data_IF_357846168545
#
_entry.id   IF_357846168545
#
_cell.length_a   1.000
_cell.length_b   1.000
_cell.length_c   1.000
_cell.angle_alpha   90.00
_cell.angle_beta   90.00
_cell.angle_gamma   90.00
#
_symmetry.space_group_name_H-M   'P 1'
#
loop_
_entity.id
_entity.type
_entity.pdbx_description
1 polymer ?
#
# COMPACT_ATOMS: atom_id res chain seq x y z
N UNK A 1 -2.93 2.55 -1.92
CA UNK A 1 -1.46 2.66 -2.72
C UNK A 1 -1.54 0.96 -2.14
N UNK A 2 -0.81 -0.02 -2.98
CA UNK A 2 -1.04 -1.26 -2.89
C UNK A 2 0.03 -1.32 -1.20
N UNK A 3 0.75 -0.61 -1.26
CA UNK A 3 1.76 -0.60 0.50
C UNK A 3 0.93 -0.84 1.04
N UNK A 4 -0.73 -0.17 1.31
CA UNK A 4 -1.39 0.18 2.73
C UNK A 4 -1.85 -1.56 2.34
N UNK A 5 -1.86 -2.32 1.64
CA UNK A 5 -2.55 -3.75 1.44
C UNK A 5 -1.51 -4.66 2.31
N UNK A 6 -0.40 -4.43 1.48
CA UNK A 6 0.55 -5.00 2.21
C UNK A 6 1.23 -5.30 3.30
N UNK A 7 1.39 -3.86 4.00
CA UNK A 7 1.52 -3.45 5.45
C UNK A 7 0.40 -3.94 6.37
N UNK A 8 -0.81 -4.18 5.71
CA UNK A 8 -2.03 -4.90 6.34
C UNK A 8 -1.58 -5.86 7.09
N UNK A 9 -1.34 -6.80 5.85
CA UNK A 9 -1.51 -8.16 5.65
C UNK A 9 0.36 -8.25 6.87
N UNK A 10 1.25 -7.66 6.43
CA UNK A 10 2.34 -8.15 7.24
C UNK A 10 2.12 -8.02 8.63
N UNK A 11 0.82 -7.00 9.03
CA UNK A 11 1.01 -6.84 10.57
C UNK A 11 -0.03 -7.84 11.03
N UNK A 12 -0.87 -8.34 10.25
CA UNK A 12 -2.25 -9.79 10.46
C UNK A 12 -1.63 -11.06 10.57
N UNK A 13 -0.08 -10.94 9.92
CA UNK A 13 0.34 -12.26 9.95
C UNK A 13 1.54 -12.10 11.31
N UNK A 14 1.13 -10.95 12.17
CA UNK A 14 2.19 -10.80 13.20
C UNK A 14 3.46 -10.16 13.31
N UNK A 15 3.74 -9.83 12.04
CA UNK A 15 5.35 -9.21 11.62
C UNK A 15 4.93 -7.64 12.65
N UNK A 16 6.15 -7.67 12.82
CA UNK A 16 6.75 -6.45 13.97
C UNK A 16 7.24 -5.22 13.06
N UNK A 17 6.70 -4.34 12.29
CA UNK A 17 7.05 -3.39 11.02
C UNK A 17 6.80 -2.04 11.77
N UNK A 18 7.34 -0.95 11.04
CA UNK A 18 7.47 0.26 11.59
C UNK A 18 6.00 0.66 11.15
N UNK A 19 5.29 1.72 11.95
CA UNK A 19 3.79 1.65 11.87
C UNK A 19 3.60 2.79 10.69
N UNK A 20 4.42 3.51 10.41
CA UNK A 20 4.02 5.14 9.42
C UNK A 20 5.49 5.33 8.45
N UNK A 21 5.22 5.67 7.31
CA UNK A 21 6.46 6.24 6.59
C UNK A 21 7.26 7.34 7.37
N UNK A 22 6.61 8.07 8.14
CA UNK A 22 7.01 9.67 8.37
C UNK A 22 7.81 9.43 9.64
N UNK A 23 7.18 7.94 10.60
CA UNK A 23 7.29 7.30 12.10
C UNK A 23 8.96 6.87 11.88
N UNK A 24 9.81 7.66 12.58
CA UNK A 24 10.71 7.11 12.66
C UNK A 24 11.42 6.03 13.42
N UNK A 25 11.21 4.91 13.44
CA UNK A 25 12.06 3.38 14.60
C UNK A 25 10.71 3.02 15.61
N UNK A 26 9.84 2.30 15.03
CA UNK A 26 8.46 2.29 15.68
C UNK A 26 8.96 0.52 16.37
N UNK A 27 9.39 -0.06 15.17
CA UNK A 27 9.44 -1.35 15.74
C UNK A 27 10.61 -1.80 16.42
N UNK A 28 10.72 -3.08 17.01
CA UNK A 28 11.34 -3.40 17.90
C UNK A 28 12.69 -4.08 17.45
N UNK A 29 13.03 -4.21 16.18
CA UNK A 29 14.44 -4.31 15.61
C UNK A 29 14.75 -3.05 15.46
N UNK A 30 13.70 -2.07 14.37
CA UNK A 30 14.37 -0.58 14.38
C UNK A 30 15.02 -0.22 15.50
N UNK A 31 13.99 0.01 17.28
CA UNK A 31 14.71 0.37 18.15
C UNK A 31 15.92 -0.60 18.98
N UNK A 32 16.21 -1.86 18.78
CA UNK A 32 17.57 -2.42 18.88
C UNK A 32 18.43 -2.26 17.85
N UNK A 33 18.69 -1.80 16.75
CA UNK A 33 19.38 -0.89 16.01
C UNK A 33 19.88 -0.07 16.41
N UNK A 34 18.96 0.76 16.85
CA UNK A 34 19.14 2.47 17.16
C UNK A 34 19.63 2.14 18.33
N UNK A 35 19.41 1.70 19.75
CA UNK A 35 20.51 1.56 20.85
C UNK A 35 21.80 1.29 20.69
N UNK A 36 21.97 0.18 19.62
CA UNK A 36 23.52 -0.26 19.19
C UNK A 36 24.21 1.02 18.47
N UNK A 37 23.34 1.50 18.04
CA UNK A 37 24.61 2.40 16.91
C UNK A 37 23.93 3.94 17.52
N UNK A 38 24.43 4.31 18.14
CA UNK A 38 24.09 5.70 18.98
C UNK A 38 24.31 6.95 18.68
N UNK A 39 25.58 6.74 17.43
CA UNK A 39 25.98 7.94 16.70
C UNK A 39 25.15 8.20 15.46
N UNK A 40 24.35 7.02 14.99
CA UNK A 40 23.73 6.55 14.03
C UNK A 40 22.00 7.21 14.68
N UNK A 41 21.79 8.71 15.19
CA UNK A 41 20.75 9.36 15.20
C UNK A 41 19.78 9.80 13.74
N UNK A 42 20.37 9.37 12.81
CA UNK A 42 19.85 9.63 11.44
C UNK A 42 20.26 8.56 10.58
N UNK A 43 20.32 7.31 10.81
CA UNK A 43 20.98 6.20 10.42
C UNK A 43 19.68 5.55 8.98
N UNK A 44 19.86 5.95 7.96
CA UNK A 44 18.99 5.41 6.88
C UNK A 44 18.60 3.72 6.79
N UNK A 45 19.15 3.26 7.87
CA UNK A 45 19.11 1.97 7.63
C UNK A 45 18.24 1.26 8.58
N UNK A 46 16.90 1.36 8.51
CA UNK A 46 16.17 0.25 9.38
C UNK A 46 15.99 -1.05 8.83
N UNK A 47 16.74 -1.94 9.36
CA UNK A 47 16.72 -3.77 8.96
C UNK A 47 14.94 -3.83 8.36
N UNK A 48 13.89 -3.90 9.06
CA UNK A 48 12.22 -4.27 9.00
C UNK A 48 11.80 -4.23 7.57
N UNK A 49 11.34 -5.37 7.47
CA UNK A 49 10.78 -5.40 5.82
C UNK A 49 10.08 -4.45 5.30
N UNK A 50 9.26 -3.67 5.80
CA UNK A 50 8.43 -2.35 5.28
C UNK A 50 9.54 -1.65 4.81
N UNK A 51 10.40 -1.04 5.78
CA UNK A 51 11.79 -0.01 5.42
C UNK A 51 12.43 -0.10 3.98
N UNK A 52 12.90 -1.64 4.17
CA UNK A 52 13.30 -2.46 2.94
C UNK A 52 12.75 -2.02 1.90
N UNK A 53 11.08 -2.55 1.86
CA UNK A 53 10.51 -2.39 0.69
C UNK A 53 9.87 -1.00 0.50
N UNK A 54 9.41 -0.32 0.94
CA UNK A 54 8.57 0.79 0.87
C UNK A 54 9.62 2.53 1.07
N UNK A 55 11.24 1.86 1.56
CA UNK A 55 11.97 2.69 2.16
C UNK A 55 11.38 3.34 3.65
N UNK A 56 12.20 4.61 4.05
CA UNK A 56 11.70 5.53 5.07
C UNK A 56 11.97 7.29 4.56
N UNK A 57 11.60 7.93 5.84
CA UNK A 57 11.86 9.37 5.46
C UNK A 57 13.04 9.93 4.62
N UNK A 58 14.29 8.87 5.32
CA UNK A 58 15.73 9.41 4.52
C UNK A 58 16.53 8.01 3.74
N UNK A 59 15.36 7.42 3.31
CA UNK A 59 16.00 6.34 2.28
C UNK A 59 14.77 5.58 1.90
N UNK A 60 15.28 5.86 -0.13
CA UNK A 60 14.53 5.06 -0.96
C UNK A 60 14.08 3.21 -0.10
N UNK A 61 13.10 3.04 -0.61
CA UNK A 61 12.99 1.23 -1.19
C UNK A 61 13.32 0.82 -2.19
N UNK A 62 12.69 -0.26 -2.28
CA UNK A 62 12.88 -1.44 -3.26
C UNK A 62 12.17 -0.95 -4.54
N UNK A 63 10.55 -0.72 -4.27
CA UNK A 63 9.37 -0.82 -5.15
C UNK A 63 9.44 0.90 -5.47
N UNK A 64 9.12 1.19 -6.68
CA UNK A 64 7.94 2.64 -7.04
C UNK A 64 6.32 1.82 -8.03
N UNK A 65 6.23 2.52 -7.53
CA UNK A 65 4.27 2.31 -8.03
C UNK A 65 4.14 3.61 -8.18
N UNK A 66 3.99 3.41 -10.15
CA UNK A 66 3.70 4.93 -10.89
C UNK A 66 2.22 5.32 -10.83
N UNK A 67 2.00 6.58 -11.13
CA UNK A 67 0.44 7.21 -11.28
C UNK A 67 0.26 6.81 -12.48
N UNK A 68 -1.53 6.48 -12.70
CA UNK A 68 -2.12 5.14 -12.89
C UNK A 68 -3.18 6.38 -13.56
N UNK A 69 -3.65 6.65 -15.28
CA UNK A 69 -4.54 7.49 -15.56
C UNK A 69 -5.98 6.76 -15.51
N UNK A 70 -7.12 7.08 -15.27
CA UNK A 70 -8.56 5.95 -15.73
C UNK A 70 -8.85 6.43 -16.81
N UNK A 71 -8.97 5.46 -17.90
CA UNK A 71 -9.79 5.12 -18.84
C UNK A 71 -11.26 4.99 -18.79
N UNK A 72 -11.78 5.56 -19.58
CA UNK A 72 -13.32 5.36 -19.29
C UNK A 72 -13.80 5.58 -18.20
N UNK A 73 -13.49 6.76 -17.73
CA UNK A 73 -13.93 7.66 -16.10
C UNK A 73 -15.26 7.70 -16.23
N UNK A 74 -16.71 7.66 -15.41
CA UNK A 74 -17.26 8.03 -15.43
C UNK A 74 -17.70 8.27 -13.57
N UNK A 75 -17.78 9.13 -13.37
CA UNK A 75 -17.92 9.93 -12.08
C UNK A 75 -19.36 10.06 -11.80
N UNK A 76 -19.36 10.34 -10.56
CA UNK A 76 -20.89 10.82 -9.67
C UNK A 76 -20.31 11.56 -8.34
N UNK A 77 -20.84 12.56 -8.34
CA UNK A 77 -21.22 13.00 -7.23
C UNK A 77 -22.06 12.77 -5.67
N UNK A 78 -21.22 11.90 -5.14
CA UNK A 78 -22.67 11.44 -3.77
C UNK A 78 -22.21 12.51 -2.64
N UNK A 79 -24.12 12.82 -2.26
CA UNK A 79 -24.10 13.20 -0.94
C UNK A 79 -24.82 12.05 -0.24
N UNK A 80 -23.90 12.49 0.99
CA UNK A 80 -24.31 11.84 2.09
C UNK A 80 -24.52 12.43 3.46
N UNK A 81 -25.45 12.20 3.62
CA UNK A 81 -25.92 12.69 5.02
C UNK A 81 -25.75 11.60 6.52
N UNK A 82 -24.90 12.35 7.31
CA UNK A 82 -24.64 11.53 8.62
C UNK A 82 -25.56 11.66 9.82
N UNK A 83 -26.49 11.09 10.13
CA UNK A 83 -27.49 11.39 10.76
C UNK A 83 -26.69 11.15 12.54
N UNK A 84 -27.04 11.49 13.64
CA UNK A 84 -26.98 11.36 14.95
C UNK A 84 -28.23 10.20 14.77
N UNK A 85 -27.74 8.97 15.96
CA UNK A 85 -28.97 8.11 16.16
C UNK A 85 -29.64 8.34 17.15
N UNK A 86 -29.31 9.76 18.34
CA UNK A 86 -30.19 10.01 19.07
C UNK A 86 -31.07 10.90 18.91
N UNK A 87 -30.39 12.39 18.07
CA UNK A 87 -31.39 13.11 17.70
C UNK A 87 -31.94 13.05 16.13
N UNK A 88 -31.64 12.16 15.65
CA UNK A 88 -31.77 12.57 14.06
C UNK A 88 -31.59 13.78 12.94
N UNK A 89 -30.73 14.83 14.02
CA UNK A 89 -30.00 15.52 13.23
C UNK A 89 -28.63 15.67 12.06
N UNK A 90 -29.32 16.60 10.95
CA UNK A 90 -27.82 16.22 10.54
C UNK A 90 -26.71 16.56 10.96
N UNK A 91 -25.41 15.42 10.96
CA UNK A 91 -24.64 16.32 11.68
C UNK A 91 -23.13 16.69 10.84
N UNK A 92 -23.52 16.18 9.81
CA UNK A 92 -22.17 16.71 8.50
C UNK A 92 -23.07 16.36 6.92
N UNK A 93 -23.02 17.26 6.47
CA UNK A 93 -23.01 17.19 4.73
C UNK A 93 -22.24 16.72 4.04
N UNK A 94 -22.11 15.53 2.98
CA UNK A 94 -20.82 15.37 2.75
C UNK A 94 -21.24 15.56 1.04
N UNK A 95 -20.22 16.19 0.21
CA UNK A 95 -20.33 16.41 -1.34
C UNK A 95 -18.97 16.32 -2.07
N UNK A 96 -18.86 15.06 -2.41
CA UNK A 96 -17.54 14.62 -2.59
C UNK A 96 -18.03 14.05 -3.99
N UNK A 97 -17.26 14.05 -4.96
CA UNK A 97 -16.69 13.53 -6.17
C UNK A 97 -16.29 11.70 -6.16
N UNK A 98 -16.78 10.66 -6.63
CA UNK A 98 -16.22 9.31 -7.10
C UNK A 98 -16.38 9.31 -8.19
N UNK A 99 -15.36 8.20 -8.42
CA UNK A 99 -15.29 7.48 -9.45
C UNK A 99 -16.25 6.20 -9.46
N UNK A 100 -17.31 6.32 -10.31
CA UNK A 100 -18.26 5.20 -10.52
C UNK A 100 -17.93 3.70 -11.52
N UNK A 101 -17.61 4.19 -12.26
CA UNK A 101 -16.74 3.16 -13.30
C UNK A 101 -15.19 3.92 -14.14
N UNK A 102 -14.66 2.93 -14.28
CA UNK A 102 -12.98 3.30 -15.43
C UNK A 102 -12.34 1.86 -15.06
N UNK A 103 -11.12 1.87 -15.71
CA UNK A 103 -10.12 1.06 -15.58
C UNK A 103 -8.85 2.00 -15.66
N UNK A 104 -7.59 1.43 -15.16
CA UNK A 104 -6.59 2.52 -15.03
C UNK A 104 -5.64 1.19 -15.04
N UNK A 105 -4.18 1.30 -15.44
CA UNK A 105 -3.27 0.41 -15.44
C UNK A 105 -1.84 0.84 -14.50
N UNK A 106 -1.54 0.42 -13.47
CA UNK A 106 -0.71 0.38 -12.42
C UNK A 106 0.50 -0.27 -13.13
N UNK A 107 1.68 0.38 -13.09
CA UNK A 107 3.12 0.16 -13.41
C UNK A 107 3.82 0.08 -11.98
N UNK A 108 4.26 -1.24 -11.70
CA UNK A 108 5.20 -1.38 -10.20
C UNK A 108 6.58 -1.91 -10.67
N UNK A 109 7.29 -0.98 -10.73
CA UNK A 109 8.65 -1.12 -10.77
C UNK A 109 9.03 -1.89 -9.28
N UNK A 110 10.21 -2.48 -9.38
CA UNK A 110 11.00 -3.43 -8.43
C UNK A 110 12.25 -3.04 -8.67
N UNK A 111 12.90 -2.82 -8.18
CA UNK A 111 14.75 -2.85 -8.12
C UNK A 111 15.29 -4.10 -7.42
N UNK A 112 15.81 -4.77 -8.48
CA UNK A 112 15.92 -6.38 -7.90
C UNK A 112 17.79 -6.29 -7.97
N UNK A 113 18.42 -4.96 -8.07
CA UNK A 113 20.45 -5.20 -7.74
C UNK A 113 20.45 -4.79 -6.60
N UNK A 114 19.58 -5.23 -5.58
CA UNK A 114 19.84 -5.23 -3.78
C UNK A 114 19.74 -6.34 -3.53
N UNK A 115 21.08 -7.39 -2.59
CA UNK A 115 21.43 -7.95 -2.24
C UNK A 115 20.34 -9.13 -1.10
N UNK A 116 20.17 -10.13 -1.46
CA UNK A 116 19.32 -11.02 -0.56
C UNK A 116 18.23 -11.34 -1.69
N UNK A 117 16.98 -12.41 -0.58
CA UNK A 117 16.18 -12.55 -1.15
C UNK A 117 14.80 -11.12 -1.08
N UNK A 118 15.26 -10.39 -0.42
CA UNK A 118 14.24 -9.44 -0.22
C UNK A 118 13.87 -8.79 -1.55
N UNK A 119 14.04 -8.43 -2.82
CA UNK A 119 13.23 -8.25 -4.12
C UNK A 119 11.93 -9.78 -3.99
N UNK A 120 12.40 -11.03 -4.08
CA UNK A 120 11.82 -11.60 -4.15
C UNK A 120 10.64 -12.22 -3.44
N UNK A 121 11.05 -11.98 -1.76
CA UNK A 121 9.90 -11.85 -0.85
C UNK A 121 9.10 -11.03 -1.22
N UNK A 122 9.44 -9.56 -1.77
CA UNK A 122 8.51 -8.27 -2.24
C UNK A 122 7.20 -9.23 -3.14
N UNK A 123 8.13 -9.36 -4.50
CA UNK A 123 7.19 -9.96 -5.48
C UNK A 123 6.49 -10.95 -5.31
N UNK A 124 6.78 -12.04 -4.35
CA UNK A 124 5.51 -13.15 -3.84
C UNK A 124 4.80 -12.20 -3.00
N UNK A 125 4.56 -11.06 -2.13
CA UNK A 125 3.60 -10.21 -1.44
C UNK A 125 2.89 -9.90 -2.33
N UNK A 126 3.53 -8.77 -3.72
CA UNK A 126 2.34 -8.55 -4.39
C UNK A 126 1.80 -9.10 -5.07
N UNK A 127 2.34 -10.46 -5.73
CA UNK A 127 1.27 -11.26 -5.92
C UNK A 127 0.38 -11.99 -5.71
N UNK A 128 0.51 -11.94 -4.66
CA UNK A 128 -0.46 -12.53 -3.51
C UNK A 128 -1.80 -11.71 -3.04
N UNK A 129 -1.32 -10.51 -2.90
CA UNK A 129 -2.57 -9.36 -2.85
C UNK A 129 -2.44 -9.02 -4.35
N UNK A 130 -2.40 -9.01 -5.23
CA UNK A 130 -3.14 -8.84 -6.51
C UNK A 130 -4.11 -10.22 -6.92
N UNK A 131 -3.68 -11.50 -6.36
CA UNK A 131 -4.43 -12.46 -6.92
C UNK A 131 -5.64 -12.75 -5.49
N UNK A 132 -5.75 -11.82 -4.62
CA UNK A 132 -6.73 -11.52 -3.71
C UNK A 132 -7.63 -10.69 -4.63
N UNK A 133 -6.89 -9.36 -5.34
CA UNK A 133 -7.68 -8.53 -5.55
C UNK A 133 -8.45 -9.47 -6.66
N UNK A 134 -8.45 -10.36 -7.05
CA UNK A 134 -9.20 -11.07 -8.46
C UNK A 134 -10.65 -10.55 -8.13
N UNK A 135 -11.73 -10.64 -9.15
CA UNK A 135 -12.91 -10.86 -8.79
C UNK A 135 -13.61 -12.05 -8.01
N UNK A 136 -12.64 -13.21 -8.79
CA UNK A 136 -12.75 -14.40 -8.29
C UNK A 136 -12.38 -15.22 -7.13
N UNK A 137 -11.87 -14.22 -6.47
CA UNK A 137 -10.83 -14.60 -5.30
C UNK A 137 -11.72 -14.98 -4.09
N UNK A 138 -11.34 -15.81 -2.95
CA UNK A 138 -11.82 -16.07 -2.07
C UNK A 138 -12.00 -14.94 -0.96
N UNK A 139 -11.08 -13.76 -1.29
CA UNK A 139 -11.40 -12.46 0.01
C UNK A 139 -13.05 -11.67 -0.03
N UNK A 140 -13.44 -11.64 0.80
CA UNK A 140 -14.48 -10.78 1.24
C UNK A 140 -14.76 -9.53 0.26
N UNK A 141 -15.67 -9.08 -0.64
CA UNK A 141 -16.03 -7.92 -0.79
C UNK A 141 -15.49 -6.92 -0.41
N UNK A 142 -14.44 -6.05 -0.44
CA UNK A 142 -13.77 -4.64 0.01
C UNK A 142 -13.12 -4.87 1.23
N UNK A 143 -12.61 -6.26 1.13
CA UNK A 143 -11.37 -6.54 1.90
C UNK A 143 -10.48 -5.03 1.18
N UNK A 144 -9.97 -5.50 0.43
CA UNK A 144 -9.27 -4.48 -0.52
C UNK A 144 -9.73 -3.28 -0.85
N UNK A 145 -9.61 -1.81 -0.38
CA UNK A 145 -9.88 -0.59 -1.04
C UNK A 145 -8.60 0.28 -1.16
N UNK A 146 -8.84 1.25 -1.89
CA UNK A 146 -8.32 1.81 -1.96
C UNK A 146 -8.45 3.38 -1.87
N UNK A 147 -7.89 4.40 -1.57
CA UNK A 147 -8.31 5.93 -1.02
C UNK A 147 -8.75 5.66 0.52
N UNK A 148 -9.00 6.87 0.67
CA UNK A 148 -9.39 7.43 2.43
C UNK A 148 -10.74 7.46 2.29
N UNK A 149 -11.87 6.15 2.25
CA UNK A 149 -13.19 6.33 2.91
C UNK A 149 -13.45 5.43 4.35
N UNK A 150 -13.81 5.54 5.23
CA UNK A 150 -14.20 4.82 6.18
C UNK A 150 -15.94 3.87 5.72
N UNK A 151 -16.02 3.95 4.10
CA UNK A 151 -17.04 3.63 3.81
C UNK A 151 -17.38 2.33 2.15
N UNK A 152 -18.08 2.18 1.86
CA UNK A 152 -18.44 1.44 1.05
C UNK A 152 -17.49 1.36 -0.51
N UNK A 153 -16.81 2.58 -0.31
CA UNK A 153 -16.47 3.12 -1.96
C UNK A 153 -15.21 2.64 -1.69
N UNK A 154 -14.29 3.15 -2.75
CA UNK A 154 -13.04 2.63 -3.00
C UNK A 154 -12.73 1.14 -3.51
N UNK A 155 -13.78 0.42 -3.89
CA UNK A 155 -13.33 -0.97 -4.10
C UNK A 155 -12.87 -1.02 -5.47
N UNK A 156 -12.02 -1.95 -6.25
CA UNK A 156 -11.26 -2.16 -7.05
C UNK A 156 -11.30 -3.27 -6.69
N UNK A 157 -11.24 -4.29 -8.99
CA UNK A 157 -10.81 -5.43 -8.78
C UNK A 157 -9.66 -5.49 -9.72
N UNK A 158 -8.94 -6.74 -9.44
CA UNK A 158 -7.44 -6.84 -10.72
C UNK A 158 -8.17 -7.69 -11.95
N UNK A 159 -8.05 -6.87 -13.03
CA UNK A 159 -8.43 -7.56 -13.94
C UNK A 159 -7.44 -8.65 -14.79
N UNK A 160 -6.46 -7.99 -14.58
CA UNK A 160 -5.10 -8.89 -14.71
C UNK A 160 -3.72 -8.22 -14.68
N UNK A 161 -2.53 -9.03 -14.98
CA UNK A 161 -1.58 -8.45 -14.47
C UNK A 161 -0.04 -9.52 -14.61
N UNK A 162 0.90 -9.15 -14.88
CA UNK A 162 1.85 -9.60 -15.60
C UNK A 162 3.82 -9.20 -14.99
N UNK A 163 4.29 -10.19 -14.30
CA UNK A 163 5.74 -9.78 -14.03
C UNK A 163 6.41 -9.52 -15.29
N UNK A 164 7.24 -8.61 -15.52
CA UNK A 164 8.34 -8.39 -16.27
C UNK A 164 9.88 -8.56 -15.83
N UNK A 165 10.72 -9.56 -16.10
CA UNK A 165 12.40 -8.87 -15.77
C UNK A 165 12.94 -8.27 -16.84
N UNK A 166 13.69 -7.13 -16.25
CA UNK A 166 14.61 -6.42 -17.55
C UNK A 166 16.10 -6.63 -16.56
N UNK A 167 16.13 -7.71 -17.32
CA UNK A 167 17.59 -7.95 -17.34
C UNK A 167 18.74 -6.85 -17.67
N UNK A 168 20.02 -5.82 -17.51
CA UNK A 168 20.60 -5.46 -18.03
C UNK A 168 21.39 -5.96 -18.98
N UNK A 169 21.12 -5.88 -20.29
CA UNK A 169 22.27 -6.19 -21.28
C UNK A 169 23.73 -6.14 -20.66
N UNK A 170 24.54 -7.15 -20.75
CA UNK A 170 26.16 -6.58 -19.60
C UNK A 170 26.50 -4.93 -20.75
N UNK A 171 27.09 -4.30 -19.68
CA UNK A 171 27.97 -3.15 -19.82
C UNK A 171 29.28 -3.76 -19.83
#
# INVERSE_FOLDING_TARGET
MLSVQIERKLRTMGEDICSNPSDKYTCSECEAYGKNNSRAKKSPDCPCKRCKWFGCTDRGGIVAVLDAEVLGAETENLRRIQLCEHSMQNVNMFLEEYLKKGTFNIEILIDCSRDGSVPEELISEIECVLNEMKADSAAPPGWHRLGASSTCTGQVCVASWQLKEFRSSEG
#
